data_IF_217098152919
#
_entry.id   IF_217098152919
#
_cell.length_a   1.000
_cell.length_b   1.000
_cell.length_c   1.000
_cell.angle_alpha   90.00
_cell.angle_beta   90.00
_cell.angle_gamma   90.00
#
_symmetry.space_group_name_H-M   'P 1'
#
loop_
_entity.id
_entity.type
_entity.pdbx_description
1 polymer ?
#
# COMPACT_ATOMS: atom_id res chain seq x y z
N UNK A 1 -15.33 8.96 -2.56
CA UNK A 1 -15.02 10.58 -2.43
C UNK A 1 -14.63 11.29 -0.88
N UNK A 2 -13.36 11.21 -0.97
CA UNK A 2 -12.55 11.96 0.09
C UNK A 2 -13.40 13.56 0.43
N UNK A 3 -13.91 14.05 -0.73
CA UNK A 3 -14.85 15.57 -0.35
C UNK A 3 -15.69 15.46 1.02
N UNK A 4 -16.51 13.98 1.23
CA UNK A 4 -17.11 13.83 2.12
C UNK A 4 -16.75 13.74 3.90
N UNK A 5 -15.59 13.43 3.68
CA UNK A 5 -14.95 13.47 4.88
C UNK A 5 -15.06 14.70 5.86
N UNK A 6 -14.59 14.10 7.06
CA UNK A 6 -15.01 15.16 7.81
C UNK A 6 -14.08 16.46 8.18
N UNK A 7 -14.07 17.52 7.55
CA UNK A 7 -12.36 18.41 7.81
C UNK A 7 -12.13 18.59 9.55
N UNK A 8 -13.33 18.70 10.63
CA UNK A 8 -13.27 19.37 11.48
C UNK A 8 -12.43 18.03 12.53
N UNK A 9 -13.18 16.89 12.45
CA UNK A 9 -12.47 15.58 12.48
C UNK A 9 -10.95 15.44 12.36
N UNK A 10 -11.00 15.73 10.90
CA UNK A 10 -9.01 15.40 10.24
C UNK A 10 -8.57 15.98 11.39
N UNK A 11 -8.58 17.42 10.97
CA UNK A 11 -8.08 18.69 11.58
C UNK A 11 -7.75 18.66 12.89
N UNK A 12 -8.59 18.11 13.72
CA UNK A 12 -8.54 17.25 15.46
C UNK A 12 -7.45 16.22 15.54
N UNK A 13 -7.87 15.12 14.64
CA UNK A 13 -6.59 14.24 14.80
C UNK A 13 -5.43 14.35 14.42
N UNK A 14 -4.71 15.35 13.51
CA UNK A 14 -3.75 16.25 13.08
C UNK A 14 -3.18 16.91 14.49
N UNK A 15 -3.64 17.52 15.28
CA UNK A 15 -3.54 18.01 16.41
C UNK A 15 -3.05 17.59 17.25
N UNK A 16 -3.88 15.91 17.54
CA UNK A 16 -4.04 14.79 18.32
C UNK A 16 -2.25 14.30 18.42
N UNK A 17 -2.07 13.65 16.93
CA UNK A 17 -1.41 13.12 16.02
C UNK A 17 0.51 14.15 16.48
N UNK A 18 0.26 15.66 16.57
CA UNK A 18 1.47 16.82 16.26
C UNK A 18 1.98 16.94 17.95
N UNK A 19 0.50 16.68 18.77
CA UNK A 19 0.99 16.87 20.37
C UNK A 19 1.30 15.36 20.82
N UNK A 20 1.06 14.18 20.66
CA UNK A 20 1.71 12.77 20.78
C UNK A 20 3.13 12.85 20.24
N UNK A 21 3.17 13.65 19.10
CA UNK A 21 4.65 13.41 18.56
C UNK A 21 5.64 14.33 19.54
N UNK A 22 4.90 15.75 20.07
CA UNK A 22 5.59 16.76 20.77
C UNK A 22 6.02 16.16 21.79
N UNK A 23 5.29 14.86 22.45
CA UNK A 23 5.40 14.94 24.48
C UNK A 23 6.17 13.03 23.80
N UNK A 24 7.01 12.91 23.19
CA UNK A 24 7.76 11.39 22.94
C UNK A 24 8.94 11.93 23.16
N UNK A 25 9.55 11.00 24.07
CA UNK A 25 10.56 10.97 24.37
C UNK A 25 11.77 10.35 23.62
N UNK A 26 11.73 10.01 22.27
CA UNK A 26 12.36 9.35 20.93
C UNK A 26 11.79 9.47 20.07
N UNK A 27 12.35 8.51 19.35
CA UNK A 27 11.52 8.38 17.51
C UNK A 27 10.62 7.89 17.59
N UNK A 28 9.32 8.25 16.93
CA UNK A 28 8.36 7.43 16.46
C UNK A 28 8.29 5.97 16.98
N UNK A 29 7.36 5.56 17.70
CA UNK A 29 6.92 4.56 17.48
C UNK A 29 6.01 3.76 15.88
N UNK A 30 5.41 2.44 16.35
CA UNK A 30 4.53 2.06 15.19
C UNK A 30 3.40 2.77 15.45
N UNK A 31 2.60 3.18 16.10
CA UNK A 31 1.60 3.72 15.58
C UNK A 31 1.53 4.59 15.46
N UNK A 32 2.26 6.12 15.72
CA UNK A 32 2.67 7.38 15.75
C UNK A 32 3.27 7.38 14.21
N UNK A 33 3.66 6.35 13.51
CA UNK A 33 3.87 5.89 11.53
C UNK A 33 2.73 5.60 11.39
N UNK A 34 2.10 4.64 11.79
CA UNK A 34 0.91 4.90 11.51
C UNK A 34 -0.21 5.45 11.14
N UNK A 35 -0.49 6.49 12.14
CA UNK A 35 -1.12 7.49 12.38
C UNK A 35 -0.74 8.76 11.13
N UNK A 36 0.71 9.01 11.20
CA UNK A 36 1.16 9.63 10.36
C UNK A 36 0.64 9.14 8.64
N UNK A 37 0.89 8.34 8.24
CA UNK A 37 0.53 7.47 6.95
C UNK A 37 -1.10 7.58 6.80
N UNK A 38 -1.67 7.74 7.97
CA UNK A 38 -3.43 8.03 7.67
C UNK A 38 -3.81 9.15 7.41
N UNK A 39 -3.24 10.16 8.26
CA UNK A 39 -2.85 11.54 8.07
C UNK A 39 -2.44 12.35 6.58
N UNK A 40 -1.41 11.56 6.21
CA UNK A 40 -1.29 11.94 4.38
C UNK A 40 -2.73 11.60 3.79
N UNK A 41 -3.18 10.65 3.95
CA UNK A 41 -4.39 10.15 2.87
C UNK A 41 -5.66 11.19 3.30
N UNK A 42 -5.62 11.33 4.70
CA UNK A 42 -6.58 12.45 5.58
C UNK A 42 -6.58 13.27 4.95
N UNK A 43 -5.57 14.24 4.91
CA UNK A 43 -5.14 15.93 4.35
C UNK A 43 -5.51 15.42 2.77
N UNK A 44 -5.23 14.59 1.62
CA UNK A 44 -5.51 14.99 0.39
C UNK A 44 -6.97 15.07 0.32
N UNK A 45 -7.25 16.06 -0.51
CA UNK A 45 -8.50 16.47 -1.17
C UNK A 45 -8.70 15.20 -2.33
N UNK A 46 -8.22 14.96 -3.47
CA UNK A 46 -8.04 13.98 -3.89
C UNK A 46 -6.99 12.76 -4.03
N UNK A 47 -6.94 11.94 -4.58
CA UNK A 47 -6.04 10.72 -4.66
C UNK A 47 -4.87 10.65 -5.63
N UNK A 48 -4.65 11.89 -6.07
CA UNK A 48 -3.53 12.21 -6.67
C UNK A 48 -2.58 13.44 -6.03
N UNK A 49 -3.32 14.20 -5.28
CA UNK A 49 -2.61 14.92 -4.17
C UNK A 49 -1.76 14.30 -2.96
N UNK A 50 -2.04 12.78 -2.64
CA UNK A 50 -1.57 11.95 -1.42
C UNK A 50 -0.04 12.07 -1.89
N UNK A 51 0.26 12.74 -0.53
CA UNK A 51 1.77 12.68 -0.56
C UNK A 51 2.23 11.52 -0.36
N UNK A 52 2.14 10.74 -1.31
CA UNK A 52 3.28 9.71 -1.71
C UNK A 52 4.87 9.30 -1.01
N UNK A 53 5.51 10.17 -1.57
CA UNK A 53 7.03 10.19 -1.37
C UNK A 53 6.90 9.95 0.16
N UNK A 54 6.33 10.78 0.79
CA UNK A 54 6.35 10.91 2.89
C UNK A 54 5.46 9.78 3.10
N UNK A 55 4.49 8.88 2.68
CA UNK A 55 4.21 7.97 2.84
C UNK A 55 5.30 6.74 2.51
N UNK A 56 5.80 6.52 1.36
CA UNK A 56 7.09 5.64 1.07
C UNK A 56 8.27 5.52 2.17
N UNK A 57 8.07 7.37 2.82
CA UNK A 57 9.62 7.60 3.70
C UNK A 57 9.35 6.46 5.10
N UNK A 58 7.73 6.90 5.27
CA UNK A 58 7.29 6.40 6.72
C UNK A 58 6.53 5.03 6.65
N UNK A 59 6.37 4.36 5.30
CA UNK A 59 6.70 3.27 5.68
C UNK A 59 7.83 2.22 5.68
N UNK A 60 8.74 3.15 5.02
CA UNK A 60 10.37 2.59 5.06
C UNK A 60 11.09 2.48 6.94
N UNK A 61 10.52 3.89 7.64
CA UNK A 61 10.61 3.93 9.01
C UNK A 61 9.67 2.73 9.86
N UNK A 62 8.23 2.61 9.57
CA UNK A 62 7.82 1.42 9.96
C UNK A 62 8.23 0.32 9.76
N UNK A 63 8.62 -0.54 8.39
CA UNK A 63 9.33 -1.37 8.35
C UNK A 63 10.95 -1.78 9.43
N UNK A 64 11.50 -0.56 9.12
CA UNK A 64 12.91 -0.60 9.92
C UNK A 64 12.61 -0.75 11.67
N UNK A 65 11.45 -0.35 12.22
CA UNK A 65 10.30 -0.33 13.41
C UNK A 65 10.07 -1.57 14.29
N UNK A 66 8.92 -2.22 12.95
CA UNK A 66 8.16 -3.24 13.33
C UNK A 66 8.20 -3.81 12.25
N UNK A 67 9.19 -5.02 11.48
CA UNK A 67 9.26 -5.41 10.64
C UNK A 67 7.93 -6.60 10.31
N UNK A 68 7.79 -6.68 9.00
CA UNK A 68 6.21 -7.49 8.65
C UNK A 68 6.30 -7.61 7.19
N UNK A 69 6.02 -8.22 6.42
CA UNK A 69 5.64 -8.62 5.30
C UNK A 69 4.86 -8.11 4.82
N UNK A 70 3.65 -7.74 5.58
CA UNK A 70 2.36 -6.56 4.83
C UNK A 70 2.94 -5.57 5.08
N UNK A 71 3.83 -4.99 6.09
CA UNK A 71 4.33 -3.86 6.04
C UNK A 71 5.02 -3.15 4.94
N UNK A 72 5.98 -4.43 4.61
CA UNK A 72 7.09 -4.46 3.17
C UNK A 72 5.83 -4.00 2.00
N UNK A 73 5.13 -4.80 2.27
CA UNK A 73 3.86 -5.02 0.72
C UNK A 73 3.10 -3.66 0.73
N UNK A 74 2.84 -3.31 1.55
CA UNK A 74 2.37 -1.61 1.76
C UNK A 74 3.41 -0.51 1.28
N UNK A 75 4.76 -1.01 1.38
CA UNK A 75 5.83 0.13 1.19
C UNK A 75 6.21 -0.26 0.06
N UNK A 76 6.26 -1.08 -0.73
CA UNK A 76 6.13 -1.49 -2.29
C UNK A 76 4.81 -0.44 -3.20
N UNK A 77 3.83 -0.33 -2.58
CA UNK A 77 2.28 0.17 -3.31
C UNK A 77 2.73 1.52 -2.96
N UNK A 78 3.17 2.04 -1.95
CA UNK A 78 3.51 3.58 -2.20
C UNK A 78 4.93 4.22 -2.51
N UNK A 79 5.95 3.18 -2.87
CA UNK A 79 6.98 3.11 -3.81
C UNK A 79 6.36 3.19 -5.03
N UNK A 80 5.57 2.50 -5.51
CA UNK A 80 4.92 2.81 -6.96
C UNK A 80 3.92 3.57 -6.94
N UNK A 81 3.64 4.20 -6.06
CA UNK A 81 2.83 5.35 -6.75
C UNK A 81 3.63 7.09 -6.38
N UNK A 82 5.00 6.48 -5.85
CA UNK A 82 6.25 7.78 -5.81
C UNK A 82 7.04 7.76 -6.80
N UNK A 83 7.71 6.65 -6.87
CA UNK A 83 8.69 6.44 -8.08
C UNK A 83 8.27 5.77 -9.34
N UNK A 84 7.40 4.92 -9.21
CA UNK A 84 6.61 4.01 -10.12
C UNK A 84 6.84 2.87 -10.32
N UNK A 85 6.28 1.48 -11.20
CA UNK A 85 6.31 0.18 -11.15
C UNK A 85 7.73 -0.35 -11.01
N UNK A 86 8.57 0.17 -11.58
CA UNK A 86 9.97 -0.74 -11.30
C UNK A 86 10.69 -0.86 -10.12
N UNK A 87 10.76 0.27 -9.14
CA UNK A 87 11.16 0.07 -8.07
C UNK A 87 10.42 -0.54 -7.34
N UNK A 88 8.74 -0.38 -7.45
CA UNK A 88 8.10 -0.93 -6.27
C UNK A 88 8.23 -2.85 -6.62
N UNK A 89 8.25 -2.84 -8.01
CA UNK A 89 8.29 -4.34 -8.44
C UNK A 89 9.74 -5.56 -7.60
N UNK A 90 10.52 -4.60 -8.08
CA UNK A 90 11.87 -5.58 -7.16
C UNK A 90 11.59 -5.93 -5.82
N UNK A 91 10.83 -4.43 -4.88
CA UNK A 91 10.45 -4.81 -3.25
C UNK A 91 9.39 -6.43 -3.43
N UNK A 92 8.33 -6.38 -4.33
CA UNK A 92 7.35 -7.39 -4.47
C UNK A 92 8.04 -8.58 -4.98
N UNK A 93 8.67 -8.50 -5.62
CA UNK A 93 9.82 -9.74 -5.89
C UNK A 93 10.51 -10.25 -4.94
N UNK A 94 11.20 -9.49 -4.13
CA UNK A 94 11.75 -10.06 -3.02
C UNK A 94 10.78 -10.68 -1.75
N UNK A 95 9.07 -10.30 -1.84
CA UNK A 95 8.18 -10.93 -0.71
C UNK A 95 7.57 -11.80 -1.22
N UNK A 96 7.87 -12.54 -2.60
CA UNK A 96 7.82 -13.98 -3.29
C UNK A 96 8.36 -14.76 -2.76
N UNK A 97 9.26 -14.80 -1.87
CA UNK A 97 9.59 -16.23 -0.88
C UNK A 97 9.34 -15.92 0.31
N UNK A 98 8.39 -14.81 1.06
CA UNK A 98 8.01 -14.83 2.46
C UNK A 98 7.10 -16.06 2.43
N UNK A 99 7.46 -16.97 3.26
CA UNK A 99 6.13 -18.16 3.74
C UNK A 99 4.94 -17.04 4.24
N UNK A 100 4.90 -16.38 5.06
CA UNK A 100 3.78 -15.70 5.78
C UNK A 100 2.70 -15.04 4.46
N UNK A 101 3.69 -14.69 3.07
CA UNK A 101 2.60 -14.26 2.47
C UNK A 101 1.93 -15.45 1.51
N UNK A 102 2.43 -16.24 1.51
CA UNK A 102 1.96 -17.26 0.41
C UNK A 102 0.52 -17.83 -0.01
N UNK A 103 -0.09 -17.54 0.90
CA UNK A 103 -2.16 -17.78 0.60
C UNK A 103 -2.32 -16.35 0.45
N UNK A 104 -1.45 -15.19 0.99
CA UNK A 104 -2.13 -13.94 0.93
C UNK A 104 -2.53 -13.38 -0.77
N UNK A 105 -3.72 -13.10 -0.91
CA UNK A 105 -4.15 -12.92 -2.57
C UNK A 105 -3.32 -11.37 -2.70
N UNK A 106 -3.63 -10.30 -2.05
CA UNK A 106 -3.14 -9.23 -2.30
C UNK A 106 -1.48 -9.13 -2.71
N UNK A 107 -0.52 -9.62 -2.42
CA UNK A 107 0.74 -10.01 -2.98
C UNK A 107 0.75 -9.81 -4.07
N UNK A 108 0.23 -11.27 -5.03
CA UNK A 108 0.08 -11.34 -6.50
C UNK A 108 -0.83 -10.42 -7.08
N UNK A 109 -1.93 -10.01 -6.40
CA UNK A 109 -2.56 -8.75 -7.06
C UNK A 109 -1.96 -7.25 -7.30
N UNK A 110 -0.92 -7.10 -6.30
CA UNK A 110 -0.44 -5.92 -6.69
C UNK A 110 1.10 -6.26 -7.31
N UNK A 111 1.48 -7.47 -7.63
CA UNK A 111 2.57 -7.56 -8.68
C UNK A 111 1.81 -7.36 -9.82
N UNK A 112 0.72 -8.27 -10.29
CA UNK A 112 -0.23 -8.20 -11.45
C UNK A 112 0.00 -6.68 -11.69
N UNK A 113 -0.43 -5.80 -11.30
CA UNK A 113 -0.93 -4.32 -11.19
C UNK A 113 0.35 -3.64 -11.76
N UNK A 114 1.50 -3.87 -11.01
CA UNK A 114 2.92 -3.56 -11.32
C UNK A 114 3.19 -3.93 -13.22
N UNK A 115 3.15 -5.41 -13.06
CA UNK A 115 3.74 -5.90 -14.42
C UNK A 115 2.67 -5.43 -15.74
N UNK A 116 1.29 -4.80 -15.18
CA UNK A 116 0.39 -4.26 -16.41
C UNK A 116 1.09 -2.93 -16.66
N UNK A 117 0.91 -2.26 -15.53
CA UNK A 117 1.53 -0.69 -15.40
C UNK A 117 2.96 -0.77 -16.38
N UNK A 118 4.06 -1.49 -16.09
CA UNK A 118 5.59 -1.61 -17.56
C UNK A 118 4.87 -2.73 -18.55
N UNK A 119 3.72 -2.67 -18.86
CA UNK A 119 3.16 -3.70 -20.06
C UNK A 119 3.68 -5.09 -20.06
N UNK A 120 3.79 -5.56 -19.18
CA UNK A 120 4.15 -7.06 -19.15
C UNK A 120 2.75 -7.87 -18.73
N UNK A 121 2.05 -7.85 -19.86
CA UNK A 121 0.75 -8.19 -19.98
C UNK A 121 0.28 -10.18 -19.56
N UNK A 122 1.36 -10.51 -20.02
CA UNK A 122 1.17 -11.92 -19.91
C UNK A 122 1.57 -12.47 -18.56
N UNK A 123 2.72 -11.72 -17.80
CA UNK A 123 2.93 -12.22 -15.84
C UNK A 123 1.48 -11.59 -15.55
N UNK A 124 1.60 -10.49 -15.73
CA UNK A 124 0.03 -9.72 -15.38
C UNK A 124 -0.76 -10.21 -15.18
N UNK A 125 -1.57 -10.86 -15.72
CA UNK A 125 -2.35 -12.17 -16.16
C UNK A 125 -2.65 -13.22 -15.34
N UNK A 126 -0.97 -13.85 -15.27
CA UNK A 126 -1.22 -14.82 -14.04
C UNK A 126 -1.17 -14.56 -13.33
N UNK A 127 -0.58 -13.36 -12.33
CA UNK A 127 -0.14 -12.69 -11.09
C UNK A 127 -2.04 -12.51 -10.81
N UNK A 128 -2.96 -12.08 -11.51
CA UNK A 128 -4.01 -11.81 -11.56
C UNK A 128 -5.05 -12.74 -11.02
N UNK A 129 -4.85 -14.14 -11.89
CA UNK A 129 -5.37 -15.27 -11.81
C UNK A 129 -5.19 -15.86 -10.70
N UNK A 130 -3.80 -16.30 -9.75
CA UNK A 130 -3.50 -16.44 -8.77
C UNK A 130 -3.95 -16.06 -7.82
N UNK A 131 -3.59 -14.63 -8.31
CA UNK A 131 -4.61 -13.74 -7.13
C UNK A 131 -6.09 -14.22 -6.70
N UNK A 132 -6.90 -14.38 -7.66
CA UNK A 132 -8.72 -14.59 -7.48
C UNK A 132 -8.80 -15.95 -7.20
N UNK A 133 -7.34 -16.74 -7.94
CA UNK A 133 -7.81 -18.33 -6.83
C UNK A 133 -7.23 -18.52 -4.94
N UNK A 134 -6.77 -16.94 -4.78
CA UNK A 134 -6.41 -17.21 -3.33
C UNK A 134 -7.32 -16.35 -2.10
N UNK A 135 -8.11 -15.38 -2.63
CA UNK A 135 -9.10 -14.72 -1.92
C UNK A 135 -10.51 -15.36 -1.76
N UNK A 136 -10.70 -15.30 -0.79
CA UNK A 136 -12.63 -16.35 -0.74
C UNK A 136 -13.74 -14.88 -0.98
N UNK A 137 -13.23 -13.98 -0.96
CA UNK A 137 -14.17 -12.78 -1.67
C UNK A 137 -14.41 -12.96 -2.59
N UNK A 138 -15.93 -13.01 -3.03
CA UNK A 138 -16.46 -13.40 -4.85
C UNK A 138 -16.25 -12.20 -5.37
N UNK A 139 -16.34 -10.78 -4.88
CA UNK A 139 -16.25 -9.74 -5.12
C UNK A 139 -14.58 -9.58 -5.77
N UNK A 140 -13.82 -9.95 -5.26
CA UNK A 140 -12.40 -9.56 -5.09
C UNK A 140 -12.09 -10.63 -6.26
N UNK A 141 -12.88 -11.41 -6.24
CA UNK A 141 -12.75 -12.75 -7.07
C UNK A 141 -13.01 -12.34 -8.69
N UNK A 142 -14.29 -11.83 -8.67
CA UNK A 142 -14.70 -11.38 -10.11
C UNK A 142 -13.83 -10.33 -10.41
N UNK A 143 -13.29 -9.36 -9.74
CA UNK A 143 -12.72 -8.19 -9.97
C UNK A 143 -11.20 -8.66 -10.17
N UNK A 144 -10.69 -9.47 -10.00
CA UNK A 144 -9.29 -10.21 -10.63
C UNK A 144 -9.17 -10.64 -11.53
N UNK A 145 -10.67 -11.63 -11.65
CA UNK A 145 -10.65 -12.63 -13.31
C UNK A 145 -10.68 -11.42 -13.81
N UNK A 146 -11.63 -10.31 -14.21
CA UNK A 146 -11.79 -9.67 -15.22
C UNK A 146 -10.40 -8.92 -15.58
N UNK A 147 -9.43 -8.19 -14.26
CA UNK A 147 -8.29 -7.28 -14.49
C UNK A 147 -7.27 -8.80 -15.41
N UNK A 148 -7.35 -9.99 -14.97
CA UNK A 148 -6.61 -11.03 -15.95
C UNK A 148 -7.18 -11.27 -17.11
N UNK A 149 -8.16 -11.03 -17.24
CA UNK A 149 -8.96 -11.12 -18.93
C UNK A 149 -8.64 -9.77 -19.40
N UNK A 150 -8.73 -8.48 -19.54
CA UNK A 150 -8.13 -7.53 -19.52
C UNK A 150 -6.70 -7.09 -20.08
N UNK A 151 -6.02 -7.93 -19.47
CA UNK A 151 -3.96 -8.24 -19.97
C UNK A 151 -4.50 -8.55 -21.29
N UNK A 152 -4.55 -8.10 -22.62
CA UNK A 152 -4.39 -8.46 -23.99
C UNK A 152 -3.16 -7.92 -24.68
#
# INVERSE_FOLDING_TARGET
>A
NRRRWNRMLIARGITALDRANAHAAGPPGPYALQAAIAGCHALAYTYEETDWPRIAALYGLLAARAPSPVVELNRAVAVSMAEGPAPALALVDALAAEPALRGYHLLPSVRGDLLLRLGRTAEARTEFERAASLTRNDRERELLTRRAGECG
#
